data_IF_264792887824
#
_entry.id   IF_264792887824
#
_cell.length_a   1.000
_cell.length_b   1.000
_cell.length_c   1.000
_cell.angle_alpha   90.00
_cell.angle_beta   90.00
_cell.angle_gamma   90.00
#
_symmetry.space_group_name_H-M   'P 1'
#
loop_
_entity.id
_entity.type
_entity.pdbx_description
1 polymer ?
#
# COMPACT_ATOMS: atom_id res chain seq x y z
N UNK A 1 -49.78 -5.17 -11.30
CA UNK A 1 -49.15 -4.77 -9.85
C UNK A 1 -48.44 -3.05 -9.86
N UNK A 2 -48.35 -2.33 -9.35
CA UNK A 2 -47.60 -1.22 -9.65
C UNK A 2 -46.98 -1.01 -8.48
N UNK A 3 -45.46 -0.32 -8.26
CA UNK A 3 -44.36 -0.03 -7.11
C UNK A 3 -45.19 1.16 -6.64
N UNK A 4 -45.33 1.52 -5.51
CA UNK A 4 -45.81 2.45 -4.82
C UNK A 4 -44.69 3.73 -3.67
N UNK A 5 -43.84 2.69 -3.35
CA UNK A 5 -42.89 3.08 -2.38
C UNK A 5 -41.97 1.78 -1.93
N UNK A 6 -40.51 2.47 -1.57
CA UNK A 6 -39.52 1.53 -1.23
C UNK A 6 -38.14 2.40 -0.55
N UNK A 7 -37.49 1.46 0.09
CA UNK A 7 -36.88 1.68 1.49
C UNK A 7 -35.77 0.91 1.57
N UNK A 8 -34.48 1.47 1.52
CA UNK A 8 -33.72 0.43 2.58
C UNK A 8 -33.95 0.20 3.99
N UNK A 9 -34.88 0.42 4.61
CA UNK A 9 -34.89 0.17 5.76
C UNK A 9 -36.22 -1.00 5.28
N UNK A 10 -36.57 -2.07 6.14
CA UNK A 10 -37.59 -3.19 5.78
C UNK A 10 -38.86 -2.84 6.72
N UNK A 11 -38.29 -2.35 7.85
CA UNK A 11 -39.66 -1.60 9.05
C UNK A 11 -40.52 -0.86 8.13
N UNK A 12 -39.77 0.35 7.55
CA UNK A 12 -40.42 1.38 7.32
C UNK A 12 -41.58 0.94 5.62
N UNK A 13 -41.12 -0.33 4.95
CA UNK A 13 -41.49 -0.91 4.00
C UNK A 13 -43.25 -1.78 4.80
N UNK A 14 -42.54 -2.62 5.79
CA UNK A 14 -43.46 -2.97 6.84
C UNK A 14 -44.63 -1.86 6.84
N UNK A 15 -44.12 -0.77 7.98
CA UNK A 15 -44.84 0.09 8.21
C UNK A 15 -45.75 0.57 7.20
N UNK A 16 -45.61 1.35 5.98
CA UNK A 16 -46.39 1.70 4.66
C UNK A 16 -47.17 0.36 3.90
N UNK A 17 -46.66 -0.54 4.32
CA UNK A 17 -47.61 -1.64 3.77
C UNK A 17 -48.73 -2.14 4.81
N UNK A 18 -48.81 -1.90 5.56
CA UNK A 18 -49.84 -2.02 7.04
C UNK A 18 -50.25 -0.98 6.97
N UNK A 19 -49.70 0.77 6.55
CA UNK A 19 -50.96 1.47 6.47
C UNK A 19 -51.71 1.56 5.42
N UNK A 20 -51.08 1.12 4.14
CA UNK A 20 -52.08 0.93 2.93
C UNK A 20 -53.04 -0.40 3.15
N UNK A 21 -52.75 -1.04 3.85
CA UNK A 21 -53.98 -2.59 4.21
C UNK A 21 -54.78 -1.44 5.12
N UNK A 22 -54.50 -1.04 5.90
CA UNK A 22 -55.92 -0.07 6.92
C UNK A 22 -56.87 0.86 6.10
N UNK A 23 -55.87 1.60 4.99
CA UNK A 23 -57.25 1.88 3.77
C UNK A 23 -57.84 1.07 2.94
N UNK A 24 -57.64 -0.35 3.74
CA UNK A 24 -58.50 -0.75 2.56
C UNK A 24 -57.75 -1.38 1.16
N UNK A 25 -56.23 -1.42 1.15
CA UNK A 25 -55.71 -1.37 -0.45
C UNK A 25 -54.71 -2.62 -0.12
N UNK A 26 -54.88 -3.45 -1.48
CA UNK A 26 -54.60 -4.86 -1.30
C UNK A 26 -52.98 -4.53 -1.69
N UNK A 27 -51.94 -4.67 -0.67
CA UNK A 27 -50.65 -4.99 -1.47
C UNK A 27 -49.72 -6.16 -0.92
N UNK A 28 -48.89 -6.12 -2.03
CA UNK A 28 -47.53 -7.25 -1.73
C UNK A 28 -46.62 -6.63 -1.24
N UNK A 29 -45.52 -6.75 -0.38
CA UNK A 29 -44.11 -6.83 -0.23
C UNK A 29 -43.08 -7.50 -1.03
N UNK A 30 -42.07 -7.27 -1.75
CA UNK A 30 -40.80 -7.94 -2.64
C UNK A 30 -39.98 -7.39 -1.42
N UNK A 31 -38.89 -8.90 -1.15
CA UNK A 31 -37.88 -8.47 -0.64
C UNK A 31 -38.43 -8.62 0.90
N UNK A 32 -39.10 -9.02 1.21
CA UNK A 32 -39.51 -8.93 2.71
C UNK A 32 -38.82 -10.42 3.61
N UNK A 33 -39.03 -10.28 5.14
CA UNK A 33 -37.64 -10.86 5.81
C UNK A 33 -37.82 -12.70 5.13
N UNK A 34 -36.48 -12.63 4.10
CA UNK A 34 -36.56 -14.15 3.60
C UNK A 34 -36.61 -14.81 4.93
N UNK A 35 -36.98 -15.99 5.52
CA UNK A 35 -37.48 -16.81 6.84
C UNK A 35 -35.84 -17.34 7.26
N UNK A 36 -34.56 -16.47 6.99
CA UNK A 36 -33.51 -17.06 7.35
C UNK A 36 -32.48 -15.94 7.88
N UNK A 37 -32.26 -15.71 8.70
CA UNK A 37 -31.35 -14.93 9.65
C UNK A 37 -31.37 -13.64 10.48
N UNK A 38 -31.74 -13.66 11.37
CA UNK A 38 -31.25 -12.95 12.70
C UNK A 38 -29.61 -12.67 12.69
N UNK A 39 -29.48 -11.79 11.84
CA UNK A 39 -28.68 -10.69 12.03
C UNK A 39 -28.84 -9.62 11.36
N UNK A 40 -29.01 -8.46 12.32
CA UNK A 40 -28.83 -7.35 11.93
C UNK A 40 -27.32 -6.55 11.28
N UNK A 41 -27.69 -6.81 9.88
CA UNK A 41 -26.21 -6.09 8.99
C UNK A 41 -25.99 -4.80 9.42
N UNK A 42 -25.69 -4.01 10.35
CA UNK A 42 -24.94 -2.75 10.51
C UNK A 42 -24.88 -2.15 8.68
N UNK A 43 -25.23 -0.92 8.03
CA UNK A 43 -24.87 -0.21 7.21
C UNK A 43 -23.22 -0.04 6.60
N UNK A 44 -23.65 -1.04 5.83
CA UNK A 44 -21.72 -1.16 5.28
C UNK A 44 -22.22 0.23 3.91
N UNK A 45 -20.61 0.77 3.91
CA UNK A 45 -20.42 1.64 2.31
C UNK A 45 -20.00 0.88 1.34
N UNK A 46 -19.34 -0.59 1.88
CA UNK A 46 -18.13 -1.37 0.83
C UNK A 46 -19.65 -2.66 0.15
N UNK A 47 -20.86 -2.85 0.14
CA UNK A 47 -21.55 -3.53 -0.16
C UNK A 47 -22.22 -3.26 -1.12
N UNK A 48 -22.18 -4.01 -2.12
CA UNK A 48 -23.45 -3.62 -3.54
C UNK A 48 -24.95 -4.04 -3.29
N UNK A 49 -25.60 -2.85 -3.75
CA UNK A 49 -26.69 -2.58 -3.04
C UNK A 49 -28.20 -3.96 -3.11
N UNK A 50 -27.78 -4.62 -2.36
CA UNK A 50 -28.96 -5.55 -2.83
C UNK A 50 -30.46 -4.99 -3.00
N UNK A 51 -30.98 -6.34 -3.67
CA UNK A 51 -32.33 -5.75 -3.66
C UNK A 51 -33.06 -5.07 -2.83
N UNK A 52 -33.97 -3.41 -3.38
CA UNK A 52 -34.53 -2.80 -1.99
C UNK A 52 -35.97 -3.63 -1.69
N UNK A 53 -36.00 -3.49 -0.36
CA UNK A 53 -37.20 -3.58 0.05
C UNK A 53 -38.73 -2.58 -0.48
N UNK A 54 -39.18 -3.37 -1.31
CA UNK A 54 -40.72 -2.68 -2.40
C UNK A 54 -41.69 -3.17 -1.97
N UNK A 55 -42.84 -1.76 -1.71
CA UNK A 55 -44.01 -2.47 -2.02
C UNK A 55 -44.98 -1.69 -3.14
N UNK A 56 -45.78 -3.11 -3.67
CA UNK A 56 -46.77 -3.32 -4.56
C UNK A 56 -48.04 -2.75 -4.36
N UNK A 57 -49.28 -1.87 -5.26
CA UNK A 57 -50.41 -2.66 -5.14
C UNK A 57 -50.78 -3.40 -5.73
N UNK A 58 -51.86 -3.99 -5.69
CA UNK A 58 -52.10 -5.59 -6.47
C UNK A 58 -52.61 -4.92 -7.54
N UNK A 59 -53.98 -3.88 -7.41
CA UNK A 59 -55.14 -3.52 -8.18
C UNK A 59 -54.51 -2.10 -8.84
N UNK A 60 -55.10 -2.21 -9.73
CA UNK A 60 -53.84 -0.80 -10.71
C UNK A 60 -54.93 0.74 -10.29
N UNK A 61 -56.52 0.44 -9.79
CA UNK A 61 -57.45 1.23 -9.44
C UNK A 61 -57.10 2.06 -8.41
N UNK A 62 -57.03 1.46 -7.53
CA UNK A 62 -56.09 1.41 -6.44
C UNK A 62 -54.80 2.38 -6.03
N UNK A 63 -53.75 2.71 -6.87
CA UNK A 63 -52.48 3.52 -7.58
C UNK A 63 -53.15 4.48 -7.31
N UNK A 64 -53.44 5.45 -7.17
CA UNK A 64 -53.84 6.98 -7.51
C UNK A 64 -54.40 7.24 -5.79
N UNK A 65 -54.72 6.37 -5.50
CA UNK A 65 -55.52 6.41 -4.01
C UNK A 65 -54.36 6.03 -3.02
N UNK A 66 -53.74 5.23 -3.39
CA UNK A 66 -52.39 4.73 -2.72
C UNK A 66 -51.41 6.05 -2.66
N UNK A 67 -50.86 6.96 -3.55
CA UNK A 67 -50.39 7.86 -3.94
C UNK A 67 -50.65 8.61 -2.83
N UNK A 68 -52.39 9.20 -3.25
CA UNK A 68 -52.82 10.27 -2.63
C UNK A 68 -52.53 10.01 -1.11
N UNK A 69 -52.77 9.27 -0.26
CA UNK A 69 -52.65 8.82 1.31
C UNK A 69 -51.11 9.14 1.86
N UNK A 70 -50.31 8.04 0.79
CA UNK A 70 -48.48 8.23 1.16
C UNK A 70 -47.74 9.76 1.37
N UNK A 71 -48.90 11.04 0.41
CA UNK A 71 -48.44 12.27 0.13
C UNK A 71 -49.20 13.39 1.44
N UNK A 72 -50.27 12.81 1.67
CA UNK A 72 -51.09 13.24 2.81
C UNK A 72 -50.27 12.65 4.21
N UNK A 73 -49.37 11.51 4.24
CA UNK A 73 -48.86 11.23 5.28
C UNK A 73 -47.52 12.00 5.70
N UNK A 74 -46.87 12.38 4.18
CA UNK A 74 -45.82 13.46 3.50
C UNK A 74 -44.67 12.29 3.60
N UNK A 75 -45.23 11.29 3.01
CA UNK A 75 -44.03 10.20 2.86
C UNK A 75 -43.51 10.04 1.46
N UNK A 76 -44.39 10.96 0.67
CA UNK A 76 -44.18 11.04 -0.81
C UNK A 76 -44.27 12.68 -1.33
N UNK A 77 -43.48 13.40 -1.78
CA UNK A 77 -43.78 15.23 -2.24
C UNK A 77 -44.44 14.82 -4.12
N UNK A 78 -44.95 15.99 -3.86
CA UNK A 78 -46.29 16.24 -4.98
C UNK A 78 -45.28 16.30 -5.75
N UNK A 79 -45.68 16.29 -6.97
CA UNK A 79 -45.07 16.06 -7.59
C UNK A 79 -45.67 17.20 -9.26
N UNK A 80 -46.92 17.61 -8.47
CA UNK A 80 -48.01 19.18 -8.83
C UNK A 80 -48.18 19.94 -8.28
N UNK A 81 -47.38 20.99 -8.94
CA UNK A 81 -47.05 22.34 -8.32
C UNK A 81 -48.63 22.61 -9.07
N UNK A 82 -49.35 23.16 -7.55
CA UNK A 82 -50.54 23.77 -8.18
C UNK A 82 -50.68 25.43 -8.08
N UNK A 83 -49.94 25.64 -9.04
CA UNK A 83 -49.50 26.86 -9.25
C UNK A 83 -49.73 27.56 -10.96
N UNK A 84 -50.09 26.85 -11.38
CA UNK A 84 -50.05 27.58 -12.58
C UNK A 84 -51.60 27.38 -13.39
N UNK A 85 -52.32 27.22 -12.65
CA UNK A 85 -54.31 27.75 -13.26
C UNK A 85 -54.46 28.92 -13.70
N UNK A 86 -53.80 29.80 -13.53
CA UNK A 86 -53.89 31.24 -14.15
C UNK A 86 -52.94 32.64 -14.67
N UNK A 87 -52.19 32.11 -15.93
CA UNK A 87 -51.70 33.18 -16.62
C UNK A 87 -52.24 33.18 -17.90
N UNK A 88 -52.31 34.05 -18.93
CA UNK A 88 -52.68 33.77 -20.12
C UNK A 88 -51.35 34.02 -21.29
N UNK A 89 -51.28 32.73 -22.01
CA UNK A 89 -50.19 32.37 -22.87
C UNK A 89 -49.32 33.43 -23.22
N UNK A 90 -48.20 34.13 -23.24
CA UNK A 90 -47.20 35.10 -23.47
C UNK A 90 -46.16 33.80 -23.52
N UNK A 91 -46.06 34.40 -25.24
CA UNK A 91 -44.71 33.69 -25.80
C UNK A 91 -43.74 34.35 -25.30
N UNK A 92 -42.44 34.02 -24.55
CA UNK A 92 -41.31 34.73 -24.07
C UNK A 92 -40.68 34.42 -25.01
N UNK A 93 -39.89 35.25 -26.18
CA UNK A 93 -38.48 35.14 -26.66
C UNK A 93 -37.25 34.74 -25.91
N UNK A 94 -36.78 33.63 -25.86
CA UNK A 94 -35.53 33.49 -25.20
C UNK A 94 -34.61 34.70 -25.31
N UNK A 95 -34.72 35.80 -26.31
CA UNK A 95 -33.66 36.65 -26.37
C UNK A 95 -33.88 38.08 -25.64
N UNK A 96 -34.96 37.79 -24.54
CA UNK A 96 -35.01 38.98 -22.99
C UNK A 96 -34.55 38.05 -21.51
N UNK A 97 -33.67 37.38 -22.26
CA UNK A 97 -33.59 36.75 -20.77
C UNK A 97 -31.83 37.20 -20.26
N UNK A 98 -31.31 37.71 -21.85
CA UNK A 98 -29.61 37.33 -21.75
C UNK A 98 -29.33 38.44 -20.77
N UNK A 99 -29.86 39.49 -20.70
CA UNK A 99 -29.05 40.55 -19.66
C UNK A 99 -29.40 41.11 -18.50
N UNK A 100 -29.04 40.16 -17.80
CA UNK A 100 -29.07 40.62 -16.09
C UNK A 100 -27.44 41.26 -15.82
N UNK A 101 -27.06 41.93 -15.12
CA UNK A 101 -25.39 42.10 -14.80
C UNK A 101 -24.99 40.97 -13.53
N UNK A 102 -26.04 39.99 -13.05
CA UNK A 102 -26.15 39.35 -12.59
C UNK A 102 -25.49 37.86 -12.57
N UNK A 103 -25.51 37.83 -14.16
CA UNK A 103 -25.78 36.25 -14.75
C UNK A 103 -23.85 36.12 -15.24
N UNK A 104 -23.26 37.21 -15.35
CA UNK A 104 -21.70 37.47 -15.52
C UNK A 104 -21.07 37.14 -14.36
N UNK A 105 -21.36 37.59 -13.41
CA UNK A 105 -20.88 37.68 -11.81
C UNK A 105 -21.24 35.52 -11.17
N UNK A 106 -21.99 35.25 -11.99
CA UNK A 106 -22.13 33.75 -11.69
C UNK A 106 -21.42 32.70 -12.10
N UNK A 107 -21.48 33.33 -13.35
CA UNK A 107 -20.54 32.46 -14.53
C UNK A 107 -19.22 32.21 -14.15
N UNK A 108 -18.74 33.40 -13.89
CA UNK A 108 -17.50 33.90 -13.18
C UNK A 108 -16.88 32.88 -11.90
N UNK A 109 -17.90 32.95 -10.79
CA UNK A 109 -17.56 32.03 -9.85
C UNK A 109 -17.84 30.73 -10.10
N UNK A 110 -18.59 30.40 -10.77
CA UNK A 110 -18.80 29.05 -11.71
C UNK A 110 -17.29 28.86 -12.40
N UNK A 111 -17.25 29.31 -13.33
CA UNK A 111 -16.05 28.84 -13.34
C UNK A 111 -14.81 28.79 -12.92
N UNK A 112 -14.82 29.87 -11.76
CA UNK A 112 -13.68 29.54 -10.82
C UNK A 112 -13.75 28.24 -9.68
N UNK A 113 -14.71 28.03 -9.76
CA UNK A 113 -15.11 26.87 -8.99
C UNK A 113 -14.49 25.49 -9.43
N UNK A 114 -15.21 25.37 -10.79
CA UNK A 114 -14.45 24.24 -11.83
C UNK A 114 -13.23 24.18 -11.94
N UNK A 115 -11.91 25.29 -12.18
CA UNK A 115 -11.10 25.64 -11.96
C UNK A 115 -10.74 25.23 -10.68
N UNK A 116 -10.96 25.81 -10.20
CA UNK A 116 -10.56 25.02 -8.08
C UNK A 116 -10.66 23.50 -7.97
N UNK A 117 -11.83 22.66 -8.60
CA UNK A 117 -11.76 21.62 -8.45
C UNK A 117 -10.93 20.73 -9.65
N UNK A 118 -11.10 20.79 -10.32
CA UNK A 118 -9.15 20.77 -11.38
C UNK A 118 -8.20 20.53 -10.97
N UNK A 119 -7.80 21.53 -10.60
CA UNK A 119 -6.04 21.94 -9.58
C UNK A 119 -6.51 21.15 -8.62
N UNK A 120 -7.72 20.91 -7.50
CA UNK A 120 -7.36 19.99 -6.44
C UNK A 120 -7.37 18.26 -6.58
N UNK A 121 -8.21 17.60 -8.09
CA UNK A 121 -7.95 17.03 -8.70
C UNK A 121 -6.68 16.66 -9.21
N UNK A 122 -5.80 17.35 -9.84
CA UNK A 122 -4.46 17.48 -10.02
C UNK A 122 -3.73 17.53 -8.98
N UNK A 123 -3.77 18.18 -8.00
CA UNK A 123 -3.00 18.04 -6.86
C UNK A 123 -3.29 16.43 -6.22
N UNK A 124 -4.38 16.12 -5.77
CA UNK A 124 -4.72 14.30 -5.64
C UNK A 124 -4.30 13.32 -6.30
N UNK A 125 -4.23 13.55 -8.11
CA UNK A 125 -3.37 12.84 -8.90
C UNK A 125 -1.97 12.40 -9.05
N UNK A 126 -1.18 14.09 -8.42
CA UNK A 126 -0.14 14.30 -8.50
C UNK A 126 0.39 13.59 -7.50
N UNK A 127 -0.44 13.53 -5.51
CA UNK A 127 0.03 13.14 -4.54
C UNK A 127 -0.16 11.90 -4.35
N UNK A 128 -1.04 11.30 -5.40
CA UNK A 128 -1.60 9.40 -5.52
C UNK A 128 -0.30 9.17 -6.56
N UNK A 129 0.35 9.62 -7.33
CA UNK A 129 1.66 9.44 -8.06
C UNK A 129 2.22 9.15 -7.39
N UNK A 130 2.74 10.38 -6.43
CA UNK A 130 3.96 10.01 -5.48
C UNK A 130 3.44 9.12 -4.28
N UNK A 131 2.74 8.87 -3.78
CA UNK A 131 2.05 8.08 -2.52
C UNK A 131 2.29 6.67 -3.25
N UNK A 132 2.24 5.83 -4.36
CA UNK A 132 2.30 4.73 -4.29
C UNK A 132 2.71 4.38 -3.67
N UNK A 133 1.99 3.17 -2.45
CA UNK A 133 2.70 2.34 -1.68
C UNK A 133 3.69 1.29 -2.52
N UNK A 134 5.13 1.22 -2.12
CA UNK A 134 5.63 0.83 -2.78
C UNK A 134 5.63 -1.07 -2.95
N UNK A 135 5.41 -1.69 -3.91
CA UNK A 135 5.43 -3.27 -4.04
C UNK A 135 6.05 -3.82 -2.83
N UNK A 136 5.28 -4.64 -1.91
CA UNK A 136 6.10 -4.94 -0.81
C UNK A 136 7.46 -5.91 -1.03
N UNK A 137 8.76 -5.04 -0.59
CA UNK A 137 9.88 -5.18 -0.77
C UNK A 137 10.03 -6.99 -0.75
N UNK A 138 11.20 -7.37 -1.80
CA UNK A 138 10.86 -8.94 -1.69
C UNK A 138 11.47 -9.48 -0.48
N UNK A 139 11.16 -10.16 0.30
CA UNK A 139 11.17 -10.72 1.41
C UNK A 139 12.59 -11.42 1.01
N UNK A 140 13.77 -11.20 2.02
CA UNK A 140 15.20 -11.82 2.03
C UNK A 140 14.79 -13.66 2.66
N UNK A 141 15.17 -14.69 1.61
CA UNK A 141 14.59 -15.55 1.87
C UNK A 141 15.96 -15.87 3.03
N UNK A 142 16.81 -15.43 3.27
CA UNK A 142 17.87 -16.18 3.84
C UNK A 142 17.05 -15.66 5.32
N UNK A 143 16.68 -14.36 5.65
CA UNK A 143 15.56 -14.12 6.58
C UNK A 143 14.21 -15.14 7.08
N UNK A 144 13.88 -15.35 6.15
CA UNK A 144 12.69 -16.44 6.45
C UNK A 144 13.36 -17.76 6.90
N UNK A 145 14.35 -18.10 5.86
CA UNK A 145 15.07 -19.12 6.98
C UNK A 145 15.45 -19.60 7.97
N UNK A 146 16.24 -18.42 8.63
CA UNK A 146 16.97 -18.27 9.89
C UNK A 146 15.80 -17.96 10.57
N UNK A 147 14.33 -17.85 10.50
CA UNK A 147 13.13 -17.78 11.74
C UNK A 147 12.55 -19.03 11.54
N UNK A 148 12.77 -20.14 10.85
CA UNK A 148 12.10 -21.37 11.32
C UNK A 148 13.61 -22.38 11.64
N UNK A 149 14.50 -21.90 11.86
CA UNK A 149 16.27 -22.33 12.25
C UNK A 149 15.87 -22.85 13.48
N UNK A 150 16.42 -23.98 13.89
CA UNK A 150 16.83 -24.45 14.56
C UNK A 150 17.96 -24.55 16.16
N UNK A 151 18.74 -23.38 15.25
CA UNK A 151 19.96 -22.91 15.99
C UNK A 151 21.09 -23.87 17.22
N UNK A 152 21.28 -25.04 16.27
CA UNK A 152 22.34 -26.66 16.28
C UNK A 152 23.53 -26.44 16.08
N UNK A 153 24.20 -24.75 15.72
CA UNK A 153 24.97 -24.21 15.70
C UNK A 153 26.21 -24.35 14.09
N UNK A 154 24.75 -25.14 13.18
CA UNK A 154 25.29 -25.31 11.76
C UNK A 154 25.57 -24.36 11.20
N UNK A 155 25.84 -23.63 9.89
CA UNK A 155 26.47 -22.58 9.13
C UNK A 155 24.65 -22.53 8.41
N UNK A 156 24.40 -21.02 8.53
CA UNK A 156 23.40 -20.42 7.60
C UNK A 156 23.45 -19.76 6.69
N UNK A 157 22.68 -19.38 5.42
CA UNK A 157 22.71 -18.15 4.78
C UNK A 157 22.35 -16.98 5.26
N UNK A 158 23.34 -16.07 5.09
CA UNK A 158 23.87 -14.74 5.42
C UNK A 158 22.66 -13.93 5.43
N UNK A 159 21.47 -13.38 6.07
CA UNK A 159 20.88 -12.37 5.93
C UNK A 159 21.20 -11.08 5.46
N UNK A 160 20.99 -10.55 4.15
CA UNK A 160 21.25 -9.29 3.37
C UNK A 160 21.49 -8.18 4.64
N UNK A 161 20.61 -7.75 5.18
CA UNK A 161 20.41 -7.17 6.71
C UNK A 161 21.94 -7.33 7.34
N UNK A 162 21.56 -8.58 7.73
CA UNK A 162 22.80 -8.91 8.40
C UNK A 162 24.51 -8.53 7.71
N UNK A 163 24.47 -9.03 6.48
CA UNK A 163 25.52 -8.62 5.75
C UNK A 163 25.94 -7.28 5.41
N UNK A 164 24.93 -6.49 5.32
CA UNK A 164 25.23 -4.99 4.96
C UNK A 164 25.56 -4.11 6.55
N UNK A 165 24.83 -4.54 7.05
CA UNK A 165 25.51 -4.26 8.66
C UNK A 165 27.09 -4.52 8.58
N UNK A 166 27.44 -5.56 8.65
CA UNK A 166 29.07 -6.54 8.92
C UNK A 166 29.87 -5.96 7.83
N UNK A 167 29.68 -5.79 6.48
CA UNK A 167 30.04 -4.56 5.77
C UNK A 167 30.38 -3.54 6.18
N UNK A 168 29.37 -2.68 6.25
CA UNK A 168 29.16 -1.13 6.30
C UNK A 168 30.10 -1.03 7.80
N UNK A 169 30.39 -1.80 8.81
CA UNK A 169 31.22 -1.75 10.07
C UNK A 169 32.67 -1.78 9.87
N UNK A 170 33.51 -2.79 8.36
CA UNK A 170 34.33 -3.27 8.01
C UNK A 170 34.74 -2.48 7.50
N UNK A 171 33.99 -1.57 6.28
CA UNK A 171 34.49 -1.02 5.03
C UNK A 171 34.87 0.25 5.53
N UNK A 172 34.96 0.78 7.10
CA UNK A 172 35.33 1.84 7.69
C UNK A 172 36.80 1.68 7.86
N UNK A 173 37.21 0.71 7.52
CA UNK A 173 38.62 -0.41 8.21
C UNK A 173 39.45 -0.91 6.91
N UNK A 174 38.82 -0.71 5.89
CA UNK A 174 39.41 -1.04 4.59
C UNK A 174 40.39 -0.03 4.27
N UNK A 175 41.58 -0.57 3.23
CA UNK A 175 42.70 0.21 3.14
C UNK A 175 42.70 0.44 1.73
N UNK A 176 42.26 -0.45 0.90
CA UNK A 176 41.94 -0.09 -0.73
C UNK A 176 40.72 0.75 -0.91
N UNK A 177 40.78 1.65 -1.93
CA UNK A 177 39.69 2.47 -2.16
C UNK A 177 38.92 1.36 -3.90
N UNK A 178 39.16 0.65 -3.85
CA UNK A 178 38.55 -0.59 -4.58
C UNK A 178 38.51 -1.53 -3.40
N UNK A 179 37.24 -2.30 -3.64
CA UNK A 179 36.76 -3.39 -2.50
C UNK A 179 35.91 -4.16 -3.00
N UNK A 180 36.00 -5.75 -3.25
CA UNK A 180 35.24 -6.83 -3.89
C UNK A 180 34.77 -7.76 -3.41
N UNK A 181 33.31 -7.52 -2.97
CA UNK A 181 32.77 -8.55 -1.96
C UNK A 181 31.76 -9.27 -2.12
N UNK A 182 32.45 -10.48 -1.77
CA UNK A 182 31.72 -12.10 -1.66
C UNK A 182 31.16 -12.04 -0.29
N UNK A 183 30.21 -12.44 -0.43
CA UNK A 183 28.87 -12.97 0.19
C UNK A 183 28.36 -14.33 0.41
N UNK A 184 28.74 -15.20 1.43
CA UNK A 184 28.84 -16.79 1.65
C UNK A 184 29.93 -17.24 0.88
N UNK A 185 29.51 -17.62 -0.61
CA UNK A 185 30.66 -18.31 -1.45
C UNK A 185 30.35 -17.61 -2.91
N UNK A 186 29.30 -16.99 -3.20
CA UNK A 186 28.95 -15.64 -4.12
C UNK A 186 29.11 -14.59 -3.99
N UNK A 187 29.27 -13.88 -5.69
CA UNK A 187 28.81 -12.20 -5.28
C UNK A 187 27.98 -11.77 -4.36
N UNK A 188 28.53 -10.48 -3.69
CA UNK A 188 27.74 -9.74 -3.16
C UNK A 188 26.53 -8.93 -4.23
N UNK A 189 24.86 -9.15 -3.90
CA UNK A 189 24.13 -8.71 -4.87
C UNK A 189 24.35 -7.24 -4.99
N UNK A 190 23.89 -7.17 -6.27
CA UNK A 190 23.87 -5.28 -6.60
C UNK A 190 23.33 -4.51 -5.61
N UNK A 191 21.84 -5.10 -4.86
CA UNK A 191 21.77 -4.24 -3.97
C UNK A 191 22.06 -3.72 -3.21
N UNK A 192 22.84 -4.96 -2.51
CA UNK A 192 23.91 -4.84 -1.09
C UNK A 192 25.09 -3.47 -1.74
N UNK A 193 25.75 -3.75 -2.87
CA UNK A 193 26.76 -3.58 -3.12
C UNK A 193 25.93 -1.81 -3.34
N UNK A 194 24.63 -1.61 -3.95
CA UNK A 194 24.52 -0.40 -3.94
C UNK A 194 23.88 0.94 -2.68
N UNK A 195 23.72 -0.32 -1.28
CA UNK A 195 23.38 0.22 -0.67
C UNK A 195 24.08 0.68 0.80
N UNK A 196 25.61 0.05 -0.07
CA UNK A 196 26.95 0.17 0.42
C UNK A 196 27.81 1.31 -0.17
N UNK A 197 27.19 1.54 -1.27
CA UNK A 197 27.79 2.74 -2.17
C UNK A 197 28.27 4.60 -1.10
N UNK A 198 29.50 4.95 -1.10
CA UNK A 198 29.85 5.95 -0.61
C UNK A 198 31.12 6.48 -1.53
N UNK A 199 30.73 8.05 -1.26
CA UNK A 199 31.96 9.01 -2.15
C UNK A 199 33.29 8.28 -1.53
N UNK A 200 33.95 8.20 -2.89
CA UNK A 200 35.75 8.15 -2.39
C UNK A 200 35.48 6.13 -2.75
N UNK A 201 34.49 5.36 -2.06
CA UNK A 201 34.70 3.90 -2.43
C UNK A 201 34.30 3.27 -3.45
N UNK A 202 35.13 2.32 -3.83
CA UNK A 202 34.58 1.42 -5.35
C UNK A 202 33.99 -0.28 -5.09
N UNK A 203 33.04 -0.03 -4.91
CA UNK A 203 32.40 -1.27 -4.43
C UNK A 203 32.36 -2.61 -5.40
N UNK A 204 32.63 -3.45 -5.79
CA UNK A 204 32.60 -4.35 -7.02
C UNK A 204 32.30 -5.95 -6.64
N UNK A 205 31.41 -7.03 -7.36
CA UNK A 205 31.59 -8.10 -7.31
C UNK A 205 32.61 -8.54 -7.17
N UNK A 206 33.39 -9.90 -6.17
CA UNK A 206 34.55 -10.42 -6.30
C UNK A 206 34.75 -10.93 -7.53
N UNK A 207 33.83 -11.06 -8.32
CA UNK A 207 34.58 -12.02 -9.49
C UNK A 207 34.56 -10.85 -10.45
N UNK A 208 34.77 -9.58 -10.22
CA UNK A 208 35.52 -8.58 -11.04
C UNK A 208 37.09 -8.05 -10.38
N UNK A 209 36.96 -9.13 -9.64
CA UNK A 209 38.77 -8.92 -8.87
C UNK A 209 39.42 -10.74 -9.13
N UNK A 210 41.09 -9.74 -9.20
CA UNK A 210 41.62 -11.06 -8.94
C UNK A 210 42.85 -11.34 -7.78
N UNK A 211 42.48 -12.54 -7.16
CA UNK A 211 43.15 -12.40 -5.99
C UNK A 211 45.19 -13.01 -6.08
N UNK A 212 45.76 -11.95 -5.67
CA UNK A 212 47.20 -12.01 -6.16
C UNK A 212 47.70 -12.78 -5.01
N UNK A 213 48.84 -13.45 -4.44
CA UNK A 213 49.32 -13.59 -3.24
C UNK A 213 51.06 -12.74 -3.34
N UNK A 214 51.49 -12.44 -4.70
CA UNK A 214 52.86 -11.59 -4.48
C UNK A 214 52.47 -10.31 -4.19
N UNK A 215 53.43 -9.75 -3.76
CA UNK A 215 53.72 -8.07 -3.61
C UNK A 215 53.02 -7.35 -3.99
N UNK A 216 52.67 -7.47 -5.79
CA UNK A 216 51.61 -6.61 -5.95
C UNK A 216 50.42 -6.61 -5.80
N UNK A 217 49.82 -7.16 -4.93
CA UNK A 217 48.63 -7.29 -4.95
C UNK A 217 47.23 -7.77 -5.39
N UNK A 218 46.31 -7.61 -4.63
CA UNK A 218 45.24 -8.13 -5.73
C UNK A 218 44.65 -6.45 -6.47
N UNK A 219 44.09 -6.95 -7.84
CA UNK A 219 43.57 -6.15 -8.09
C UNK A 219 42.07 -6.20 -9.05
N UNK A 220 41.15 -5.08 -9.30
CA UNK A 220 40.51 -5.69 -9.85
C UNK A 220 40.68 -5.58 -11.44
N UNK A 221 39.68 -6.38 -12.31
CA UNK A 221 39.83 -6.66 -13.83
C UNK A 221 40.24 -5.55 -14.62
N UNK A 222 40.26 -4.24 -14.05
CA UNK A 222 40.82 -3.29 -14.50
C UNK A 222 42.40 -2.89 -14.39
N UNK A 223 42.56 -3.33 -13.80
CA UNK A 223 43.81 -2.78 -13.30
C UNK A 223 44.53 -2.22 -11.61
N UNK A 224 43.19 -1.75 -11.35
CA UNK A 224 43.40 -0.86 -10.27
C UNK A 224 43.41 -1.77 -8.54
N UNK A 225 44.10 -1.42 -8.00
CA UNK A 225 44.17 -2.06 -6.66
C UNK A 225 43.22 -2.31 -5.56
N UNK A 226 42.67 -3.60 -5.43
CA UNK A 226 41.59 -4.21 -4.79
C UNK A 226 41.56 -5.39 -3.78
N UNK A 227 41.00 -4.74 -2.97
CA UNK A 227 41.35 -5.95 -1.90
C UNK A 227 39.54 -6.60 -1.52
N UNK A 228 40.18 -7.90 -1.22
CA UNK A 228 39.07 -9.04 -1.53
C UNK A 228 38.01 -9.25 -0.40
N UNK A 229 36.89 -8.49 0.11
CA UNK A 229 36.53 -9.09 1.32
C UNK A 229 35.76 -9.96 0.96
N UNK A 230 35.69 -10.99 1.99
CA UNK A 230 34.56 -12.23 2.59
C UNK A 230 33.84 -12.16 3.55
N UNK A 231 32.63 -11.97 3.72
CA UNK A 231 31.56 -12.90 4.76
C UNK A 231 30.98 -14.08 4.57
N UNK A 232 31.47 -15.04 5.63
CA UNK A 232 31.13 -16.07 5.40
C UNK A 232 31.03 -17.01 6.87
N UNK A 233 29.86 -18.45 6.58
CA UNK A 233 29.83 -19.16 7.72
C UNK A 233 29.07 -18.25 9.04
N UNK A 234 28.30 -17.76 8.59
CA UNK A 234 27.09 -17.24 9.94
C UNK A 234 26.57 -18.24 10.58
N UNK A 235 26.69 -18.55 11.67
CA UNK A 235 26.53 -18.86 12.59
C UNK A 235 25.49 -18.65 14.05
N UNK A 236 24.03 -18.69 13.46
CA UNK A 236 22.93 -18.36 14.28
C UNK A 236 23.27 -19.25 15.32
N UNK A 237 23.26 -18.18 16.56
CA UNK A 237 22.78 -18.85 18.39
C UNK A 237 21.39 -18.53 18.60
N UNK A 238 20.58 -17.05 17.91
CA UNK A 238 19.31 -17.44 18.21
C UNK A 238 18.82 -16.71 16.76
N UNK A 239 17.25 -15.99 16.68
CA UNK A 239 16.80 -15.11 15.81
C UNK A 239 17.61 -14.07 15.79
N UNK A 240 18.37 -13.49 16.78
CA UNK A 240 18.49 -12.24 16.77
C UNK A 240 20.23 -12.13 16.55
N UNK A 241 21.15 -13.56 17.26
CA UNK A 241 22.63 -13.27 17.18
C UNK A 241 23.05 -14.52 16.73
N UNK A 242 24.41 -14.34 17.06
CA UNK A 242 25.16 -15.68 15.88
C UNK A 242 26.52 -15.04 15.73
N UNK A 243 27.35 -15.91 15.25
CA UNK A 243 28.68 -15.55 14.93
C UNK A 243 28.57 -15.85 13.43
N UNK A 244 29.81 -14.89 13.04
CA UNK A 244 30.34 -14.89 11.18
C UNK A 244 31.68 -14.68 11.47
N UNK A 245 31.75 -14.92 10.16
CA UNK A 245 33.80 -15.05 9.66
C UNK A 245 33.70 -14.34 9.24
N UNK A 246 34.85 -13.08 9.05
CA UNK A 246 35.35 -11.70 8.07
C UNK A 246 36.66 -12.59 7.56
N UNK A 247 36.88 -12.03 6.34
CA UNK A 247 38.02 -11.95 5.63
C UNK A 247 38.09 -10.97 4.63
N UNK A 248 39.75 -9.77 4.64
CA UNK A 248 39.81 -8.88 4.21
C UNK A 248 41.41 -9.36 3.25
N UNK A 249 41.50 -9.57 2.09
CA UNK A 249 42.82 -9.87 1.76
C UNK A 249 43.20 -8.89 0.67
N UNK A 250 44.59 -8.45 0.46
CA UNK A 250 45.35 -7.74 -0.58
C UNK A 250 46.38 -8.62 -1.31
N UNK A 251 47.19 -8.92 -0.39
CA UNK A 251 48.49 -9.56 -0.56
C UNK A 251 48.43 -11.01 0.65
N UNK A 252 49.61 -11.90 0.54
CA UNK A 252 49.97 -12.93 1.61
C UNK A 252 50.50 -11.92 3.02
N UNK A 253 51.04 -10.83 2.76
CA UNK A 253 51.36 -9.82 4.18
C UNK A 253 50.23 -9.14 4.18
N UNK A 254 49.20 -8.65 3.74
CA UNK A 254 47.97 -8.13 4.28
C UNK A 254 46.73 -8.60 3.79
N UNK A 255 46.64 -9.57 4.98
CA UNK A 255 45.20 -10.10 5.24
C UNK A 255 45.26 -9.91 6.58
N UNK A 256 43.48 -9.66 6.56
CA UNK A 256 43.24 -9.80 8.20
C UNK A 256 41.50 -10.68 8.23
N UNK A 257 41.92 -11.87 9.35
CA UNK A 257 40.73 -12.68 9.93
C UNK A 257 40.21 -12.26 10.71
N UNK A 258 38.63 -11.78 10.92
CA UNK A 258 37.83 -11.66 12.07
C UNK A 258 36.96 -12.64 12.27
N UNK A 259 36.75 -13.45 12.93
CA UNK A 259 35.24 -13.75 13.76
C UNK A 259 34.23 -12.43 14.92
N UNK A 260 33.54 -12.33 14.09
CA UNK A 260 32.43 -11.31 14.36
C UNK A 260 31.23 -11.77 15.35
N UNK A 261 30.92 -11.35 16.58
CA UNK A 261 29.62 -11.38 17.03
C UNK A 261 28.95 -10.72 16.67
N UNK A 262 27.44 -10.88 16.21
CA UNK A 262 26.35 -10.04 15.68
C UNK A 262 24.92 -9.56 16.39
N UNK A 263 24.28 -9.37 16.85
CA UNK A 263 23.55 -9.06 17.50
C UNK A 263 22.37 -8.44 16.76
N UNK A 264 20.86 -8.36 16.86
CA UNK A 264 20.11 -7.29 16.62
C UNK A 264 19.64 -6.46 17.60
N UNK A 265 20.02 -5.27 17.40
CA UNK A 265 19.88 -4.25 18.55
C UNK A 265 18.82 -3.27 18.02
N UNK A 266 17.20 -3.05 18.53
CA UNK A 266 16.79 -2.38 17.92
C UNK A 266 15.86 -3.17 16.34
N UNK A 267 16.15 -4.09 16.42
CA UNK A 267 15.37 -5.06 15.40
C UNK A 267 17.03 -4.92 13.71
N UNK A 268 17.75 -4.35 14.47
CA UNK A 268 18.79 -3.93 13.28
C UNK A 268 19.89 -4.36 13.73
N UNK A 269 20.72 -5.01 13.06
CA UNK A 269 21.92 -6.35 12.77
C UNK A 269 23.14 -4.90 13.28
N UNK A 270 24.00 -5.53 14.45
CA UNK A 270 24.89 -4.61 14.37
C UNK A 270 26.24 -5.31 14.59
N UNK A 271 27.51 -5.29 14.32
CA UNK A 271 28.47 -6.44 15.11
C UNK A 271 28.58 -5.41 16.67
N UNK A 272 28.42 -6.33 17.54
CA UNK A 272 28.56 -6.18 19.05
C UNK A 272 29.98 -6.07 19.43
N UNK A 273 30.65 -7.40 19.08
CA UNK A 273 32.54 -7.65 19.41
C UNK A 273 32.91 -8.20 18.46
N UNK A 274 34.19 -8.48 18.47
CA UNK A 274 34.75 -8.77 17.48
C UNK A 274 35.81 -10.12 18.56
N UNK A 275 35.42 -11.41 18.51
CA UNK A 275 35.60 -12.62 19.09
C UNK A 275 37.42 -12.69 19.39
N UNK A 276 37.64 -12.72 17.67
CA UNK A 276 38.90 -13.16 16.89
C UNK A 276 39.48 -12.16 16.08
N UNK A 277 40.80 -11.79 15.97
CA UNK A 277 41.69 -11.25 15.15
C UNK A 277 42.59 -11.63 14.63
N UNK A 278 43.32 -12.54 13.23
CA UNK A 278 44.53 -13.05 12.90
C UNK A 278 44.36 -12.10 11.81
N UNK A 279 46.02 -11.59 11.59
CA UNK A 279 46.44 -10.60 11.03
C UNK A 279 47.13 -11.52 9.72
N UNK A 280 47.79 -11.57 8.80
CA UNK A 280 48.90 -12.08 8.22
C UNK A 280 50.19 -11.20 8.87
N UNK A 281 51.59 -11.34 9.56
CA UNK A 281 52.08 -10.73 9.63
C UNK A 281 53.57 -11.15 8.75
N UNK A 282 53.39 -10.25 7.72
CA UNK A 282 54.72 -9.85 6.76
C UNK A 282 55.88 -9.69 7.91
#
# INVERSE_FOLDING_TARGET
MRQVFSSSRLENVEGVAQFLREAGIEVRVTNDRSYKGNRRSSFSYREDAGERPTVWVIRSEDQLRARDLLREAGLIDSTRSEQAHQAPYRFRSDAELARRPGDKRMLRIKVGLLVCIAVAMGLALFQGLRHRPAPSAPVDPAETALAARAFDGSVAATPRALAQAVFAAQLAEADQPTQCLRLDRGDAPRALLSALARPGLRLLPASQCEEIADDSGSRARDGQPAELIELRAFRPTSKDAGTIEYSAYFNRSVAVYKTLAVERVDGTWRVVKTLKTVRAMG
#
